data_IF_485565044826
#
_entry.id   IF_485565044826
#
_cell.length_a   1.000
_cell.length_b   1.000
_cell.length_c   1.000
_cell.angle_alpha   90.00
_cell.angle_beta   90.00
_cell.angle_gamma   90.00
#
_symmetry.space_group_name_H-M   'P 1'
#
loop_
_entity.id
_entity.type
_entity.pdbx_description
1 polymer ?
#
# COMPACT_ATOMS: atom_id res chain seq x y z
N UNK A 1 -6.82 -22.11 -3.93
CA UNK A 1 -6.77 -21.10 -5.21
C UNK A 1 -4.91 -21.27 -5.34
N UNK A 2 -4.60 -21.69 -6.47
CA UNK A 2 -2.91 -21.49 -6.91
C UNK A 2 -1.85 -20.09 -6.04
N UNK A 3 -1.68 -19.79 -5.66
CA UNK A 3 -0.62 -18.55 -5.10
C UNK A 3 -0.97 -17.76 -6.45
N UNK A 4 -0.16 -18.08 -7.66
CA UNK A 4 0.32 -17.30 -8.71
C UNK A 4 -1.56 -16.37 -8.85
N UNK A 5 -2.85 -16.84 -8.63
CA UNK A 5 -3.76 -16.43 -9.18
C UNK A 5 -3.60 -15.32 -8.08
N UNK A 6 -3.65 -15.87 -6.64
CA UNK A 6 -4.03 -14.57 -5.79
C UNK A 6 -2.99 -12.97 -5.95
N UNK A 7 -1.80 -13.27 -6.51
CA UNK A 7 -0.82 -12.51 -7.38
C UNK A 7 -1.78 -11.80 -8.20
N UNK A 8 -1.76 -12.72 -9.43
CA UNK A 8 -2.52 -11.74 -10.05
C UNK A 8 -3.79 -11.35 -9.81
N UNK A 9 -4.69 -11.49 -9.30
CA UNK A 9 -5.99 -10.92 -9.07
C UNK A 9 -5.33 -9.84 -8.00
N UNK A 10 -4.70 -9.53 -7.50
CA UNK A 10 -3.90 -8.36 -6.15
C UNK A 10 -3.41 -7.72 -7.43
N UNK A 11 -1.97 -7.95 -8.00
CA UNK A 11 -1.71 -7.04 -9.08
C UNK A 11 -3.12 -6.47 -10.13
N UNK A 12 -4.00 -7.12 -10.88
CA UNK A 12 -4.79 -6.51 -11.53
C UNK A 12 -5.81 -5.41 -10.79
N UNK A 13 -5.69 -5.77 -9.59
CA UNK A 13 -6.65 -4.80 -8.53
C UNK A 13 -5.67 -3.89 -7.94
N UNK A 14 -4.78 -3.61 -8.09
CA UNK A 14 -3.66 -2.26 -7.63
C UNK A 14 -3.62 -2.06 -9.26
N UNK A 15 -3.62 -1.92 -10.23
CA UNK A 15 -3.19 -1.32 -11.04
C UNK A 15 -4.93 -0.95 -11.67
N UNK A 16 -5.71 -1.56 -11.52
CA UNK A 16 -6.96 -1.22 -11.78
C UNK A 16 -6.95 -0.05 -10.86
N UNK A 17 -7.23 0.03 -9.51
CA UNK A 17 -7.13 0.48 -8.72
C UNK A 17 -6.14 2.14 -8.91
N UNK A 18 -4.82 2.11 -9.36
CA UNK A 18 -4.45 2.95 -9.85
C UNK A 18 -4.66 3.76 -11.03
N UNK A 19 -5.30 3.13 -12.14
CA UNK A 19 -6.27 3.62 -13.37
C UNK A 19 -6.71 4.12 -12.94
N UNK A 20 -8.21 3.69 -12.48
CA UNK A 20 -9.13 4.54 -11.63
C UNK A 20 -8.99 5.52 -10.39
N UNK A 21 -7.78 5.71 -10.03
CA UNK A 21 -7.38 6.12 -9.08
C UNK A 21 -8.33 7.31 -8.44
N UNK A 22 -9.10 6.69 -7.27
CA UNK A 22 -10.21 7.51 -6.45
C UNK A 22 -9.25 9.19 -6.13
N UNK A 23 -9.62 10.32 -7.34
CA UNK A 23 -9.01 11.33 -7.03
C UNK A 23 -10.09 11.71 -6.01
N UNK A 24 -8.80 12.08 -4.75
CA UNK A 24 -9.47 12.84 -3.46
C UNK A 24 -10.02 13.63 -2.99
N UNK A 25 -9.54 14.97 -4.26
CA UNK A 25 -10.42 15.68 -4.31
C UNK A 25 -11.71 15.72 -5.41
N UNK A 26 -12.06 14.77 -6.16
CA UNK A 26 -13.49 14.57 -6.73
C UNK A 26 -14.00 13.73 -6.05
N UNK A 27 -13.94 13.23 -4.72
CA UNK A 27 -14.24 12.45 -4.08
C UNK A 27 -15.80 13.59 -3.30
N UNK A 28 -16.56 12.49 -2.32
CA UNK A 28 -17.91 13.71 -2.05
C UNK A 28 -16.99 13.52 -0.84
N UNK A 29 -17.61 14.55 0.23
CA UNK A 29 -16.98 14.42 1.72
C UNK A 29 -16.65 13.42 2.65
N UNK A 30 -17.33 12.65 2.67
CA UNK A 30 -17.64 11.53 3.38
C UNK A 30 -16.82 10.20 3.37
N UNK A 31 -16.62 9.62 2.04
CA UNK A 31 -15.47 8.88 1.30
C UNK A 31 -14.03 9.48 0.96
N UNK A 32 -14.18 10.93 1.20
CA UNK A 32 -12.79 11.39 0.87
C UNK A 32 -11.41 11.04 1.81
N UNK A 33 -11.50 11.16 3.43
CA UNK A 33 -10.90 10.98 4.33
C UNK A 33 -10.77 9.28 4.09
N UNK A 34 -11.33 8.23 4.08
CA UNK A 34 -11.13 6.85 3.51
C UNK A 34 -10.14 6.50 2.33
N UNK A 35 -10.36 7.18 1.29
CA UNK A 35 -9.46 7.26 -0.06
C UNK A 35 -7.81 8.35 0.19
N UNK A 36 -8.18 9.39 1.14
CA UNK A 36 -6.67 10.01 1.18
C UNK A 36 -6.15 9.18 2.08
N UNK A 37 -6.41 8.42 3.16
CA UNK A 37 -5.72 8.03 4.00
C UNK A 37 -4.89 6.74 3.55
N UNK A 38 -5.68 6.07 2.15
CA UNK A 38 -5.32 4.54 1.78
C UNK A 38 -6.44 3.60 2.76
N UNK A 39 -7.33 3.66 3.44
CA UNK A 39 -8.04 3.05 4.47
C UNK A 39 -8.99 1.97 3.76
N UNK A 40 -9.24 2.57 1.94
CA UNK A 40 -9.82 1.82 1.30
C UNK A 40 -9.39 0.66 1.09
N UNK A 41 -7.69 0.43 1.26
CA UNK A 41 -7.26 -0.78 1.23
C UNK A 41 -7.45 -1.94 1.97
N UNK A 42 -7.52 -1.58 2.80
CA UNK A 42 -8.19 -2.22 4.05
C UNK A 42 -9.29 -3.15 3.70
N UNK A 43 -10.19 -2.78 3.06
CA UNK A 43 -12.16 -2.72 3.08
C UNK A 43 -11.53 -3.82 1.74
N UNK A 44 -10.56 -3.49 0.37
CA UNK A 44 -10.49 -4.64 -0.12
C UNK A 44 -9.84 -5.84 0.84
N UNK A 45 -9.18 -5.81 1.20
CA UNK A 45 -8.14 -6.92 1.67
C UNK A 45 -9.17 -7.62 2.90
N UNK A 46 -10.17 -7.09 3.43
CA UNK A 46 -11.04 -7.57 4.33
C UNK A 46 -12.08 -8.41 3.12
N UNK A 47 -12.28 -7.56 2.34
CA UNK A 47 -12.88 -8.46 1.28
C UNK A 47 -13.03 -9.83 0.24
N UNK A 48 -11.37 -9.75 -0.09
CA UNK A 48 -10.68 -10.54 -0.42
C UNK A 48 -10.61 -11.62 0.22
N UNK A 49 -9.77 -11.29 1.31
CA UNK A 49 -9.45 -12.48 2.87
C UNK A 49 -11.30 -13.11 3.28
N UNK A 50 -11.45 -12.75 4.36
CA UNK A 50 -12.01 -13.59 4.90
C UNK A 50 -13.88 -13.41 4.62
N UNK A 51 -14.26 -12.56 3.77
CA UNK A 51 -15.26 -12.27 2.95
C UNK A 51 -15.40 -13.40 1.43
N UNK A 52 -14.96 -13.45 0.69
CA UNK A 52 -14.53 -14.11 -0.29
C UNK A 52 -13.37 -15.51 -0.11
N UNK A 53 -12.67 -15.49 0.64
CA UNK A 53 -11.47 -16.79 0.53
C UNK A 53 -10.63 -16.78 -0.20
N UNK A 54 -10.34 -15.63 -0.98
CA UNK A 54 -9.20 -14.92 -1.93
C UNK A 54 -8.00 -15.01 -1.50
N UNK A 55 -7.88 -14.31 -0.01
CA UNK A 55 -6.53 -14.44 0.46
C UNK A 55 -6.55 -15.13 1.71
N UNK A 56 -6.22 -16.35 1.82
CA UNK A 56 -6.23 -16.82 3.15
C UNK A 56 -4.69 -16.88 3.36
N UNK A 57 -4.50 -16.98 4.79
CA UNK A 57 -3.20 -16.84 5.73
C UNK A 57 -1.77 -17.63 5.48
N UNK A 58 -2.23 -18.71 4.20
CA UNK A 58 -1.06 -19.24 3.33
C UNK A 58 -0.78 -18.52 2.21
N UNK A 59 -1.90 -18.43 1.56
CA UNK A 59 -1.91 -17.35 0.16
C UNK A 59 -1.35 -15.81 0.46
N UNK A 60 -1.71 -15.20 1.76
CA UNK A 60 -0.16 -14.14 2.47
C UNK A 60 0.42 -14.53 2.85
N UNK A 61 0.86 -15.54 3.95
CA UNK A 61 2.43 -16.21 3.33
C UNK A 61 2.89 -16.28 2.76
N UNK A 62 2.23 -16.82 1.10
CA UNK A 62 3.28 -16.73 0.41
C UNK A 62 3.69 -15.99 -0.58
N UNK A 63 3.18 -14.47 -0.04
CA UNK A 63 3.07 -13.39 -0.93
C UNK A 63 4.65 -12.17 -0.20
N UNK A 64 5.05 -12.76 1.00
CA UNK A 64 5.70 -12.40 2.47
C UNK A 64 6.85 -11.79 0.74
N UNK A 65 7.53 -12.28 0.49
CA UNK A 65 8.69 -11.77 -0.71
C UNK A 65 8.70 -10.83 -1.61
N UNK A 66 7.59 -11.22 -2.00
CA UNK A 66 6.79 -9.47 -2.86
C UNK A 66 6.45 -7.96 -2.35
N UNK A 67 5.84 -8.70 -0.93
CA UNK A 67 5.91 -7.51 0.04
C UNK A 67 6.90 -7.02 0.51
N UNK A 68 8.21 -8.00 0.77
CA UNK A 68 9.54 -7.51 1.26
C UNK A 68 9.93 -7.15 0.57
N UNK A 69 9.94 -7.59 -0.98
CA UNK A 69 10.45 -6.57 -2.34
C UNK A 69 10.20 -5.18 -2.49
N UNK A 70 8.44 -4.85 -2.40
CA UNK A 70 8.11 -3.51 -2.79
C UNK A 70 8.18 -3.12 -1.51
N UNK A 71 8.05 -3.28 -0.27
CA UNK A 71 8.45 -2.39 0.81
C UNK A 71 10.01 -2.12 0.59
N UNK A 72 10.88 -2.72 0.55
CA UNK A 72 12.29 -2.42 0.50
C UNK A 72 12.64 -1.32 -0.41
N UNK A 73 12.16 -2.21 -1.49
CA UNK A 73 12.06 -0.98 -2.80
C UNK A 73 11.71 0.53 -2.87
N UNK A 74 10.59 0.45 -1.92
CA UNK A 74 9.84 1.56 -1.36
C UNK A 74 10.85 2.52 -0.43
N UNK A 75 11.04 2.14 0.50
CA UNK A 75 12.08 2.67 1.52
C UNK A 75 13.39 2.85 0.90
N UNK A 76 14.03 2.08 -0.13
CA UNK A 76 15.35 2.64 -1.22
C UNK A 76 14.97 4.01 -1.39
N UNK A 77 13.64 3.94 -2.52
CA UNK A 77 13.45 5.12 -2.89
C UNK A 77 13.27 6.20 -2.51
N UNK A 78 12.62 5.90 -0.89
CA UNK A 78 12.91 7.48 0.16
C UNK A 78 14.09 7.93 0.55
N UNK A 79 14.59 6.27 0.99
CA UNK A 79 16.27 6.46 1.32
C UNK A 79 16.82 7.41 1.02
N UNK A 80 17.21 7.05 -0.99
CA UNK A 80 18.02 7.95 -1.87
C UNK A 80 17.78 9.19 -2.08
N UNK A 81 16.66 9.41 -1.23
CA UNK A 81 15.74 11.18 -1.71
C UNK A 81 16.43 12.06 0.28
N UNK A 82 17.12 11.06 0.74
CA UNK A 82 17.27 11.62 2.15
C UNK A 82 18.47 12.62 1.77
N UNK A 83 18.07 13.99 2.01
CA UNK A 83 19.41 14.85 1.73
C UNK A 83 20.05 15.23 3.11
N UNK A 84 21.11 14.91 3.71
CA UNK A 84 22.00 15.10 5.03
C UNK A 84 21.96 16.69 5.29
N UNK A 85 21.69 17.45 4.23
CA UNK A 85 22.06 18.84 4.27
C UNK A 85 21.09 19.82 4.37
N UNK A 86 19.53 18.89 4.23
CA UNK A 86 18.48 19.71 4.76
C UNK A 86 18.44 18.93 6.03
N UNK A 87 18.68 17.97 6.23
CA UNK A 87 18.05 17.17 7.92
C UNK A 87 19.15 19.08 8.85
N UNK A 88 20.15 19.08 8.34
CA UNK A 88 21.09 20.24 9.26
C UNK A 88 20.06 21.00 9.32
N UNK A 89 19.19 21.75 8.32
CA UNK A 89 18.68 22.94 9.20
C UNK A 89 16.92 22.69 10.13
N UNK A 90 16.86 21.17 10.27
CA UNK A 90 16.41 21.22 11.59
C UNK A 90 17.08 21.43 13.01
N UNK A 91 16.23 21.99 13.99
CA UNK A 91 16.72 22.17 15.82
C UNK A 91 17.33 20.46 15.85
N UNK A 92 18.83 20.32 16.52
CA UNK A 92 18.67 19.61 17.05
C UNK A 92 17.96 18.49 18.10
N UNK A 93 16.91 19.51 18.70
CA UNK A 93 15.95 18.66 19.83
C UNK A 93 14.32 18.04 19.00
N UNK A 94 14.86 18.09 17.58
CA UNK A 94 13.83 17.21 16.73
C UNK A 94 14.47 15.77 16.87
N UNK A 95 15.61 15.11 16.81
CA UNK A 95 16.49 14.17 16.94
C UNK A 95 15.76 13.32 18.05
N UNK A 96 15.70 13.35 18.84
CA UNK A 96 15.44 13.00 20.52
C UNK A 96 14.11 12.84 20.75
#
# INVERSE_FOLDING_TARGET
>A
MSPLVGVLVLVLLGLLGARFAFDPARAPLGPRLLLTTGAHFLLVGLLLGPILGFLTVEVVGQLEPLLALGLGWIGLLFGMQLDRDQLGQFPASYFL
#
